data_IF_799266296414
#
_entry.id   IF_799266296414
#
_cell.length_a   1.000
_cell.length_b   1.000
_cell.length_c   1.000
_cell.angle_alpha   90.00
_cell.angle_beta   90.00
_cell.angle_gamma   90.00
#
_symmetry.space_group_name_H-M   'P 1'
#
loop_
_entity.id
_entity.type
_entity.pdbx_description
1 polymer ?
#
# COMPACT_ATOMS: atom_id res chain seq x y z
N UNK A 1 -18.58 1.06 20.85
CA UNK A 1 -17.18 0.96 22.04
C UNK A 1 -16.31 -0.34 21.72
N UNK A 2 -17.01 -1.04 22.03
CA UNK A 2 -15.29 -2.35 22.35
C UNK A 2 -15.65 -3.11 20.74
N UNK A 3 -16.78 -2.98 19.57
CA UNK A 3 -16.40 -3.38 18.26
C UNK A 3 -15.33 -2.55 17.44
N UNK A 4 -15.26 -0.98 17.76
CA UNK A 4 -14.67 -0.43 17.23
C UNK A 4 -13.02 -0.12 17.99
N UNK A 5 -13.26 -0.40 18.96
CA UNK A 5 -11.42 -0.56 19.66
C UNK A 5 -11.15 -1.80 18.58
N UNK A 6 -11.61 -2.90 18.79
CA UNK A 6 -11.02 -3.96 17.86
C UNK A 6 -11.04 -3.84 16.72
N UNK A 7 -11.64 -2.73 16.12
CA UNK A 7 -11.61 -2.79 14.39
C UNK A 7 -10.64 -2.10 13.97
N UNK A 8 -9.77 -0.66 14.91
CA UNK A 8 -8.74 -0.51 14.80
C UNK A 8 -7.79 -0.79 15.10
N UNK A 9 -7.79 -1.54 16.44
CA UNK A 9 -6.78 -2.78 16.75
C UNK A 9 -5.54 -3.45 15.97
N UNK A 10 -7.02 -4.06 15.17
CA UNK A 10 -6.97 -5.09 13.73
C UNK A 10 -5.95 -4.15 12.48
N UNK A 11 -6.76 -2.86 12.44
CA UNK A 11 -6.13 -2.26 11.32
C UNK A 11 -4.43 -1.65 11.38
N UNK A 12 -4.29 -1.57 12.81
CA UNK A 12 -2.84 -0.88 13.37
C UNK A 12 -2.11 -2.40 13.32
N UNK A 13 -2.64 -3.62 13.51
CA UNK A 13 -2.01 -4.53 13.66
C UNK A 13 -1.44 -5.28 12.71
N UNK A 14 -2.54 -4.90 10.96
CA UNK A 14 -2.08 -5.52 9.64
C UNK A 14 -0.98 -4.55 9.66
N UNK A 15 -1.45 -3.61 9.55
CA UNK A 15 -0.34 -1.97 9.19
C UNK A 15 1.54 -2.61 9.87
N UNK A 16 1.25 -2.75 11.14
CA UNK A 16 2.53 -3.35 11.69
C UNK A 16 3.36 -4.47 11.14
N UNK A 17 2.36 -5.38 11.12
CA UNK A 17 2.88 -6.61 9.99
C UNK A 17 2.94 -6.36 8.59
N UNK A 18 2.26 -5.32 7.73
CA UNK A 18 3.06 -4.43 6.56
C UNK A 18 4.33 -3.93 6.42
N UNK A 19 4.46 -3.20 7.48
CA UNK A 19 5.99 -2.49 7.75
C UNK A 19 6.69 -3.65 7.83
N UNK A 20 7.08 -4.81 8.88
CA UNK A 20 7.91 -5.71 9.17
C UNK A 20 8.08 -6.59 7.50
N UNK A 21 7.11 -6.78 6.75
CA UNK A 21 7.47 -7.37 5.63
C UNK A 21 8.04 -6.48 4.76
N UNK A 22 7.70 -4.82 4.69
CA UNK A 22 8.21 -4.12 4.02
C UNK A 22 9.89 -3.87 4.53
N UNK A 23 10.40 -3.63 5.68
CA UNK A 23 11.85 -4.01 6.37
C UNK A 23 12.29 -5.40 6.24
N UNK A 24 12.35 -5.76 5.25
CA UNK A 24 12.56 -7.25 4.94
C UNK A 24 14.29 -7.26 5.14
N UNK A 25 15.22 -5.99 5.16
CA UNK A 25 16.99 -6.17 5.58
C UNK A 25 16.86 -6.59 6.85
N UNK A 26 17.71 -7.31 6.80
CA UNK A 26 18.08 -8.26 8.09
C UNK A 26 17.33 -8.29 9.59
N UNK A 27 16.05 -9.08 9.24
CA UNK A 27 15.26 -9.38 9.95
C UNK A 27 14.21 -7.75 10.59
N UNK A 28 14.86 -6.49 10.38
CA UNK A 28 14.50 -5.83 10.44
C UNK A 28 15.70 -5.23 11.88
N UNK A 29 16.48 -5.83 12.22
CA UNK A 29 17.53 -5.44 13.38
C UNK A 29 18.28 -4.44 12.71
N UNK A 30 18.13 -3.39 13.43
CA UNK A 30 18.76 -2.22 13.22
C UNK A 30 20.34 -1.91 14.19
N UNK A 31 20.98 -2.26 13.09
CA UNK A 31 22.39 -2.58 13.44
C UNK A 31 23.37 -1.91 14.11
N UNK A 32 23.00 -0.22 13.81
CA UNK A 32 23.70 0.94 14.23
C UNK A 32 23.28 1.33 15.03
N UNK A 33 23.76 2.17 16.15
CA UNK A 33 22.90 2.79 17.08
C UNK A 33 23.22 4.28 17.21
N UNK A 34 23.28 4.87 15.62
CA UNK A 34 22.89 6.47 15.37
C UNK A 34 21.98 6.62 15.63
N UNK A 35 21.22 7.63 15.78
CA UNK A 35 19.85 8.15 15.51
C UNK A 35 19.38 8.76 14.93
N UNK A 36 20.86 9.58 14.45
CA UNK A 36 20.76 10.17 12.79
C UNK A 36 20.10 8.71 11.50
N UNK A 37 20.95 7.82 11.28
CA UNK A 37 20.52 7.10 10.72
C UNK A 37 19.68 6.00 11.21
N UNK A 38 18.79 5.78 12.13
CA UNK A 38 17.73 5.24 12.50
C UNK A 38 16.71 6.16 11.57
N UNK A 39 16.41 7.52 12.56
CA UNK A 39 15.29 8.36 11.67
C UNK A 39 15.35 8.27 10.02
N UNK A 40 16.90 8.25 9.48
CA UNK A 40 16.35 8.72 7.88
C UNK A 40 16.13 7.59 7.64
N UNK A 41 16.15 6.15 8.12
CA UNK A 41 15.77 4.48 7.85
C UNK A 41 14.26 4.50 7.66
N UNK A 42 13.88 5.15 9.17
CA UNK A 42 12.45 5.23 8.97
C UNK A 42 11.64 5.85 8.00
N UNK A 43 12.22 7.38 8.20
CA UNK A 43 11.52 7.68 6.97
C UNK A 43 11.49 7.24 5.44
N UNK A 44 12.77 6.71 4.77
CA UNK A 44 12.62 5.87 3.70
C UNK A 44 11.55 4.67 3.97
N UNK A 45 11.77 3.87 4.88
CA UNK A 45 10.64 2.80 5.19
C UNK A 45 9.25 3.51 4.93
N UNK A 46 8.85 4.56 5.80
CA UNK A 46 7.54 5.21 5.80
C UNK A 46 7.46 5.61 3.61
N UNK A 47 8.15 6.27 3.70
CA UNK A 47 8.00 6.68 2.24
C UNK A 47 7.71 5.31 0.89
N UNK A 48 8.76 4.29 1.15
CA UNK A 48 8.15 2.91 0.13
C UNK A 48 6.63 2.48 0.74
N UNK A 49 6.61 2.19 2.23
CA UNK A 49 5.34 1.70 2.34
C UNK A 49 4.43 2.57 1.83
N UNK A 50 4.49 3.91 2.01
CA UNK A 50 3.22 4.56 1.69
C UNK A 50 3.25 4.10 -0.18
N UNK A 51 4.13 4.56 -0.79
CA UNK A 51 4.03 4.06 -2.30
C UNK A 51 3.46 2.75 -2.74
N UNK A 52 4.20 1.83 -2.01
CA UNK A 52 3.21 0.39 -1.98
C UNK A 52 1.92 0.18 -1.82
N UNK A 53 1.40 1.22 -1.01
CA UNK A 53 -0.03 1.37 -0.23
C UNK A 53 -1.25 1.81 -1.48
N UNK A 54 -0.27 2.83 -1.66
CA UNK A 54 -0.87 3.45 -3.20
C UNK A 54 -1.26 2.89 -4.31
N UNK A 55 0.00 2.22 -4.92
CA UNK A 55 -0.03 1.13 -5.85
C UNK A 55 -1.53 -0.03 -5.67
N UNK A 56 -1.53 -0.45 -4.51
CA UNK A 56 -2.31 -1.57 -3.96
C UNK A 56 -3.78 -1.11 -4.35
N UNK A 57 -3.61 0.33 -3.66
CA UNK A 57 -4.98 1.06 -3.67
C UNK A 57 -5.76 0.93 -5.01
N UNK A 58 -4.53 1.74 -5.92
CA UNK A 58 -5.15 1.77 -7.46
C UNK A 58 -5.39 0.58 -7.82
N UNK A 59 -4.79 -0.31 -7.90
CA UNK A 59 -4.66 -1.70 -8.75
C UNK A 59 -6.06 -2.32 -8.08
N UNK A 60 -6.44 -2.30 -6.64
CA UNK A 60 -7.55 -2.93 -5.68
C UNK A 60 -8.94 -2.04 -6.33
N UNK A 61 -8.58 -0.68 -6.88
CA UNK A 61 -9.57 0.07 -7.30
C UNK A 61 -9.79 -0.38 -8.79
N UNK A 62 -9.08 -0.47 -9.93
CA UNK A 62 -9.13 -1.08 -11.01
C UNK A 62 -10.10 -2.14 -11.12
N UNK A 63 -9.45 -3.55 -10.33
CA UNK A 63 -10.22 -4.63 -10.50
C UNK A 63 -11.64 -4.15 -9.64
N UNK A 64 -12.19 -3.99 -8.68
CA UNK A 64 -13.23 -2.80 -8.50
C UNK A 64 -14.26 -2.78 -9.91
N UNK A 65 -14.08 -1.63 -10.25
CA UNK A 65 -14.71 -1.07 -11.24
C UNK A 65 -14.38 -1.81 -12.26
N UNK A 66 -13.51 -2.92 -12.78
CA UNK A 66 -13.79 -4.08 -13.49
C UNK A 66 -14.46 -4.87 -13.58
N UNK A 67 -15.04 -5.32 -12.36
CA UNK A 67 -15.72 -6.37 -11.92
C UNK A 67 -17.25 -5.69 -11.94
N UNK A 68 -17.56 -4.44 -11.83
CA UNK A 68 -18.36 -3.38 -12.09
C UNK A 68 -19.37 -3.45 -13.20
N UNK A 69 -18.06 -3.01 -13.97
CA UNK A 69 -18.49 -2.47 -15.70
C UNK A 69 -18.90 -4.27 -16.42
N UNK A 70 -18.33 -5.06 -15.61
CA UNK A 70 -19.02 -6.90 -16.16
C UNK A 70 -20.02 -7.20 -15.55
N UNK A 71 -20.78 -6.42 -15.00
CA UNK A 71 -21.98 -6.53 -13.80
C UNK A 71 -22.05 -7.47 -12.85
N UNK A 72 -20.82 -7.71 -12.12
CA UNK A 72 -20.94 -8.33 -10.87
C UNK A 72 -21.08 -7.69 -9.77
N UNK A 73 -22.19 -8.10 -8.79
CA UNK A 73 -22.56 -7.34 -7.69
C UNK A 73 -21.70 -7.01 -6.75
N UNK A 74 -20.68 -5.48 -6.35
CA UNK A 74 -19.97 -5.37 -5.88
C UNK A 74 -20.96 -4.40 -4.29
N UNK A 75 -20.77 -5.26 -3.51
CA UNK A 75 -21.26 -4.77 -2.22
C UNK A 75 -19.98 -4.13 -1.16
N UNK A 76 -20.57 -2.93 -0.81
CA UNK A 76 -19.54 -1.94 -0.31
C UNK A 76 -19.21 -2.16 1.39
N UNK A 77 -20.19 -2.83 1.83
CA UNK A 77 -19.49 -3.88 3.23
C UNK A 77 -18.44 -4.80 2.62
N UNK A 78 -18.00 -5.71 1.78
CA UNK A 78 -16.47 -6.05 1.59
C UNK A 78 -15.90 -5.30 0.98
N UNK A 79 -15.97 -4.13 0.40
CA UNK A 79 -15.52 -3.20 -0.14
C UNK A 79 -14.66 -2.77 0.93
N UNK A 80 -14.78 -2.14 1.72
CA UNK A 80 -15.05 -1.55 2.90
C UNK A 80 -13.91 -2.38 4.46
N UNK A 81 -14.05 -4.07 3.98
CA UNK A 81 -13.12 -4.80 4.45
C UNK A 81 -11.68 -4.81 4.26
N UNK A 82 -11.90 -4.67 3.01
CA UNK A 82 -10.05 -4.82 2.24
C UNK A 82 -9.23 -3.46 2.83
N UNK A 83 -8.02 -4.56 2.83
CA UNK A 83 -6.77 -3.30 3.41
C UNK A 83 -6.03 -3.39 2.26
N UNK A 84 -5.25 -2.10 1.84
CA UNK A 84 -4.29 -1.89 0.96
C UNK A 84 -2.72 -2.67 1.51
N UNK A 85 -2.62 -3.12 2.42
CA UNK A 85 -1.28 -3.91 2.79
C UNK A 85 -1.12 -5.68 2.44
N UNK A 86 -1.70 -5.52 0.98
CA UNK A 86 -1.43 -6.67 0.22
C UNK A 86 -0.26 -6.96 -0.26
N UNK A 87 0.49 -8.51 -0.28
CA UNK A 87 2.02 -8.63 -0.19
C UNK A 87 2.55 -9.32 -1.36
N UNK A 88 1.03 -10.45 -1.57
CA UNK A 88 1.41 -11.72 -2.06
C UNK A 88 1.88 -11.64 -3.51
N UNK A 89 1.21 -10.41 -3.86
CA UNK A 89 1.62 -9.92 -5.27
C UNK A 89 3.42 -8.94 -5.47
N UNK A 90 3.40 -8.65 -4.80
CA UNK A 90 5.26 -8.32 -5.04
C UNK A 90 5.89 -8.72 -4.75
N UNK A 91 6.52 -8.80 -5.71
CA UNK A 91 7.87 -9.64 -5.33
C UNK A 91 8.69 -8.75 -5.21
N UNK A 92 9.67 -9.40 -3.76
CA UNK A 92 10.79 -8.46 -3.13
C UNK A 92 12.06 -8.88 -3.20
N UNK A 93 12.50 -9.78 -3.75
CA UNK A 93 13.44 -10.64 -3.78
C UNK A 93 14.03 -10.89 -6.02
N UNK A 94 14.82 -10.80 -5.89
CA UNK A 94 15.42 -11.23 -7.69
C UNK A 94 15.69 -10.06 -8.42
N UNK A 95 15.56 -10.26 -9.65
CA UNK A 95 16.49 -9.18 -10.84
C UNK A 95 14.45 -9.00 -11.20
N UNK A 96 14.98 -7.02 -11.36
CA UNK A 96 13.69 -6.74 -11.98
C UNK A 96 14.65 -6.03 -12.98
N UNK A 97 13.40 -6.76 -14.29
CA UNK A 97 13.82 -5.55 -15.37
C UNK A 97 12.63 -4.77 -15.61
N UNK A 98 13.17 -3.25 -15.59
CA UNK A 98 12.56 -2.56 -15.59
C UNK A 98 12.14 -1.79 -16.91
N UNK A 99 10.92 -2.18 -17.53
CA UNK A 99 10.71 -1.51 -19.37
C UNK A 99 10.08 -0.18 -18.76
N UNK A 100 10.96 0.73 -19.37
CA UNK A 100 10.65 2.10 -19.64
C UNK A 100 9.42 2.55 -20.64
N UNK A 101 8.72 1.28 -21.36
CA UNK A 101 7.91 1.70 -22.78
C UNK A 101 6.80 0.76 -21.74
N UNK A 102 7.11 0.44 -20.66
CA UNK A 102 5.77 -0.13 -20.22
C UNK A 102 5.16 0.92 -19.27
N UNK A 103 4.05 2.59 -20.29
CA UNK A 103 3.40 3.30 -19.16
C UNK A 103 2.11 3.16 -18.15
N UNK A 104 2.96 2.81 -17.03
CA UNK A 104 1.46 2.52 -15.72
C UNK A 104 0.50 3.30 -16.24
N UNK A 105 -1.22 2.70 -15.95
CA UNK A 105 -1.92 3.81 -16.02
C UNK A 105 -2.09 4.97 -15.43
N UNK A 106 -2.67 6.00 -15.50
CA UNK A 106 -2.70 6.94 -15.18
C UNK A 106 -3.42 6.99 -13.68
N UNK A 107 -3.54 7.65 -12.47
CA UNK A 107 -3.35 6.93 -11.32
C UNK A 107 -5.15 7.72 -11.00
N UNK A 108 -5.30 8.71 -11.93
CA UNK A 108 -6.64 9.34 -11.85
C UNK A 108 -7.48 8.44 -12.75
N UNK A 109 -7.14 7.90 -13.51
CA UNK A 109 -8.23 6.51 -14.19
C UNK A 109 -8.67 5.55 -12.88
N UNK A 110 -8.02 5.33 -11.88
CA UNK A 110 -8.60 4.27 -10.97
C UNK A 110 -8.64 4.92 -9.84
N UNK A 111 -8.47 6.33 -9.32
CA UNK A 111 -8.98 7.03 -8.28
C UNK A 111 -9.31 8.24 -8.96
N UNK A 112 -10.46 9.04 -8.63
CA UNK A 112 -10.51 10.39 -8.78
C UNK A 112 -10.20 10.86 -8.08
N UNK A 113 -8.65 11.66 -8.08
CA UNK A 113 -7.96 12.41 -6.78
C UNK A 113 -8.17 13.53 -6.76
N UNK A 114 -8.61 14.89 -5.61
CA UNK A 114 -9.18 15.74 -6.08
C UNK A 114 -7.75 16.79 -6.46
N UNK A 115 -8.51 17.19 -7.21
CA UNK A 115 -8.19 18.42 -8.11
C UNK A 115 -7.37 19.82 -8.44
N UNK A 116 -7.61 20.07 -6.77
CA UNK A 116 -6.14 20.81 -5.88
C UNK A 116 -5.20 20.37 -5.62
N UNK A 117 -4.78 19.17 -5.63
CA UNK A 117 -3.05 18.93 -5.55
C UNK A 117 -2.09 19.06 -6.63
N UNK A 118 -2.89 19.25 -7.90
CA UNK A 118 -2.40 19.71 -9.09
C UNK A 118 -2.16 21.66 -9.48
N UNK A 119 -3.06 22.19 -8.75
CA UNK A 119 -2.89 23.64 -8.87
C UNK A 119 -1.88 24.48 -8.59
N UNK A 120 -0.21 24.16 -8.92
CA UNK A 120 0.11 25.28 -8.43
C UNK A 120 1.51 25.43 -9.36
#
# INVERSE_FOLDING_TARGET
MRSEITAITNIVEKYHHFLDWVFFGKDGVITENDPIEQEKRLKYLDLVASAVILQNTVDMSLAIQTLTAQGYPVNHRFVAALSPYLTRHIKRYGDYVVNLQNIPQPFEAAIPLPSEIFET
#
